data_IF_462071890173
#
_entry.id   IF_462071890173
#
_cell.length_a   1.000
_cell.length_b   1.000
_cell.length_c   1.000
_cell.angle_alpha   90.00
_cell.angle_beta   90.00
_cell.angle_gamma   90.00
#
_symmetry.space_group_name_H-M   'P 1'
#
loop_
_entity.id
_entity.type
_entity.pdbx_description
1 polymer ?
#
# COMPACT_ATOMS: atom_id res chain seq x y z
N UNK A 1 -20.37 0.91 48.62
CA UNK A 1 -21.15 0.17 47.42
C UNK A 1 -20.69 1.08 46.37
N UNK A 2 -19.58 0.98 45.74
CA UNK A 2 -18.81 2.12 44.49
C UNK A 2 -19.10 1.43 43.42
N UNK A 3 -19.99 2.39 42.43
CA UNK A 3 -20.49 1.45 40.81
C UNK A 3 -19.36 2.40 40.10
N UNK A 4 -19.08 0.78 39.46
CA UNK A 4 -17.52 0.74 38.34
C UNK A 4 -17.88 1.73 37.03
N UNK A 5 -16.68 2.40 36.83
CA UNK A 5 -16.54 3.19 35.84
C UNK A 5 -16.69 2.90 34.76
N UNK A 6 -17.23 1.92 33.67
CA UNK A 6 -17.42 1.65 32.40
C UNK A 6 -17.23 2.26 31.59
N UNK A 7 -15.45 2.79 31.27
CA UNK A 7 -15.03 3.05 30.15
C UNK A 7 -15.59 2.85 28.68
N UNK A 8 -16.32 3.35 28.73
CA UNK A 8 -17.02 3.20 26.90
C UNK A 8 -15.79 3.90 26.38
N UNK A 9 -14.43 3.43 25.83
CA UNK A 9 -14.03 3.71 25.07
C UNK A 9 -14.81 3.84 23.56
N UNK A 10 -14.91 5.16 22.82
CA UNK A 10 -15.32 5.55 21.39
C UNK A 10 -14.43 4.60 20.54
N UNK A 11 -15.50 3.87 19.93
CA UNK A 11 -15.10 3.13 19.08
C UNK A 11 -15.36 4.08 18.07
N UNK A 12 -14.08 5.08 17.56
CA UNK A 12 -13.66 6.04 16.72
C UNK A 12 -14.43 4.88 15.37
N UNK A 13 -15.35 5.40 14.88
CA UNK A 13 -15.92 4.97 13.45
C UNK A 13 -14.98 4.59 12.36
N UNK A 14 -14.59 3.59 12.41
CA UNK A 14 -13.09 3.09 10.88
C UNK A 14 -14.28 2.96 10.64
N UNK A 15 -14.24 3.44 9.10
CA UNK A 15 -15.13 3.05 7.87
C UNK A 15 -15.32 1.27 7.95
N UNK A 16 -16.47 1.03 7.75
CA UNK A 16 -16.55 -0.45 7.86
C UNK A 16 -15.53 -1.12 6.74
N UNK A 17 -14.63 -2.47 7.02
CA UNK A 17 -13.97 -2.89 6.32
C UNK A 17 -14.20 -3.10 5.51
N UNK A 18 -15.74 -4.11 4.55
CA UNK A 18 -16.31 -4.00 3.59
C UNK A 18 -16.31 -2.15 2.65
N UNK A 19 -16.40 -1.78 2.63
CA UNK A 19 -16.25 0.04 2.32
C UNK A 19 -15.15 0.46 1.82
N UNK A 20 -13.86 -0.54 2.63
CA UNK A 20 -12.26 0.67 2.48
C UNK A 20 -12.35 -0.71 1.07
N UNK A 21 -12.73 -2.13 1.47
CA UNK A 21 -12.05 -3.24 0.32
C UNK A 21 -13.44 -2.81 -0.85
N UNK A 22 -14.36 -2.17 -0.59
CA UNK A 22 -14.97 -1.57 -2.20
C UNK A 22 -14.18 -1.13 -2.91
N UNK A 23 -13.40 0.11 -2.06
CA UNK A 23 -13.04 1.42 -2.48
C UNK A 23 -11.60 0.56 -2.94
N UNK A 24 -10.46 -0.18 -2.72
CA UNK A 24 -9.87 -0.51 -3.36
C UNK A 24 -10.36 -1.60 -4.68
N UNK A 25 -11.09 -2.19 -5.01
CA UNK A 25 -11.47 -3.44 -5.96
C UNK A 25 -12.00 -2.57 -6.64
N UNK A 26 -12.80 -1.17 -6.81
CA UNK A 26 -13.39 -0.24 -7.29
C UNK A 26 -11.93 0.91 -8.17
N UNK A 27 -10.72 0.83 -7.98
CA UNK A 27 -9.82 1.35 -8.21
C UNK A 27 -10.35 2.71 -7.96
N UNK A 28 -10.91 3.13 -6.52
CA UNK A 28 -10.95 4.72 -6.44
C UNK A 28 -9.85 5.41 -5.56
N UNK A 29 -8.99 4.11 -4.85
CA UNK A 29 -7.79 4.44 -4.14
C UNK A 29 -6.51 4.33 -5.10
N UNK A 30 -6.21 5.54 -5.69
CA UNK A 30 -4.86 5.38 -6.48
C UNK A 30 -3.87 6.71 -5.62
N UNK A 31 -3.82 7.13 -4.77
CA UNK A 31 -2.98 7.63 -4.10
C UNK A 31 -1.84 7.15 -3.00
N UNK A 32 -0.36 7.21 -3.02
CA UNK A 32 0.23 6.56 -2.52
C UNK A 32 -0.48 6.95 -0.53
N UNK A 33 -0.87 8.02 -0.12
CA UNK A 33 -1.48 8.40 0.91
C UNK A 33 -2.66 7.68 1.37
N UNK A 34 -4.06 7.40 0.52
CA UNK A 34 -4.43 6.87 0.68
C UNK A 34 -4.22 5.26 0.54
N UNK A 35 -3.58 4.69 -0.29
CA UNK A 35 -3.18 3.37 -0.31
C UNK A 35 -2.24 3.33 1.34
N UNK A 36 -1.11 3.81 1.72
CA UNK A 36 -0.45 3.69 2.69
C UNK A 36 -1.74 3.42 4.39
N UNK A 37 -2.57 4.77 4.08
CA UNK A 37 -3.65 4.81 4.75
C UNK A 37 -4.29 3.51 5.08
N UNK A 38 -4.61 2.98 4.29
CA UNK A 38 -6.04 1.89 4.63
C UNK A 38 -5.12 0.82 4.90
N UNK A 39 -3.56 0.50 4.57
CA UNK A 39 -2.43 -0.47 4.57
C UNK A 39 -2.31 -0.44 6.28
N UNK A 40 -2.21 0.54 6.86
CA UNK A 40 -2.20 0.82 8.25
C UNK A 40 -3.53 0.54 8.42
N UNK A 41 -4.78 0.85 8.19
CA UNK A 41 -6.25 0.43 9.10
C UNK A 41 -6.07 -1.21 8.89
N UNK A 42 -5.77 -2.03 7.60
CA UNK A 42 -5.64 -3.32 7.58
C UNK A 42 -4.62 -4.02 8.31
N UNK A 43 -3.25 -3.77 8.60
CA UNK A 43 -2.10 -4.29 9.31
C UNK A 43 -2.96 -3.83 10.81
N UNK A 44 -3.96 -3.33 11.21
CA UNK A 44 -4.37 -3.22 12.97
C UNK A 44 -5.94 -3.64 12.63
N UNK A 45 -6.25 -4.92 12.33
CA UNK A 45 -6.87 -5.35 11.75
C UNK A 45 -7.26 -6.26 13.01
N UNK A 46 -7.66 -6.96 14.30
CA UNK A 46 -7.87 -7.79 15.64
C UNK A 46 -8.83 -9.07 14.99
N UNK A 47 -9.62 -8.79 14.28
CA UNK A 47 -10.62 -9.85 13.15
C UNK A 47 -9.30 -10.51 12.15
N UNK A 48 -9.67 -11.66 12.01
CA UNK A 48 -8.81 -12.71 11.22
C UNK A 48 -9.69 -12.58 9.95
N UNK A 49 -10.83 -12.51 9.54
CA UNK A 49 -11.59 -12.64 8.66
C UNK A 49 -11.55 -11.44 7.79
N UNK A 50 -11.31 -10.00 8.67
CA UNK A 50 -11.51 -8.69 8.39
C UNK A 50 -10.20 -8.50 7.70
N UNK A 51 -8.65 -9.24 8.31
CA UNK A 51 -7.08 -8.81 7.90
C UNK A 51 -7.66 -10.22 6.95
N UNK A 52 -7.67 -11.05 6.88
CA UNK A 52 -7.84 -11.96 5.28
C UNK A 52 -8.43 -11.12 4.36
N UNK A 53 -9.82 -10.56 4.33
CA UNK A 53 -10.21 -9.96 3.78
C UNK A 53 -9.63 -8.82 2.68
N UNK A 54 -8.16 -8.19 3.68
CA UNK A 54 -7.65 -7.18 2.74
C UNK A 54 -7.12 -8.05 1.93
N UNK A 55 -6.21 -9.07 1.99
CA UNK A 55 -5.54 -9.57 1.22
C UNK A 55 -5.08 -9.11 -0.25
N UNK A 56 -6.35 -9.87 -1.02
CA UNK A 56 -6.26 -9.59 -2.69
C UNK A 56 -6.51 -8.18 -2.82
N UNK A 57 -7.24 -7.48 -2.43
CA UNK A 57 -7.77 -6.06 -2.43
C UNK A 57 -6.36 -5.25 -2.59
N UNK A 58 -5.97 -5.58 -1.38
CA UNK A 58 -4.68 -4.58 -0.92
C UNK A 58 -3.79 -4.66 -1.85
N UNK A 59 -3.09 -5.98 -1.97
CA UNK A 59 -2.06 -6.68 -3.12
C UNK A 59 -2.38 -5.96 -4.80
N UNK A 60 -3.57 -5.82 -5.00
CA UNK A 60 -4.19 -5.65 -6.58
C UNK A 60 -4.10 -3.97 -6.44
N UNK A 61 -4.61 -3.26 -4.86
CA UNK A 61 -4.29 -1.92 -5.71
C UNK A 61 -2.96 -1.53 -5.76
N UNK A 62 -2.16 -1.85 -4.72
CA UNK A 62 -0.89 -1.48 -4.79
C UNK A 62 -0.13 -2.02 -5.83
N UNK A 63 -0.41 -2.97 -6.30
CA UNK A 63 0.63 -3.33 -7.79
C UNK A 63 -0.33 -2.08 -9.11
N UNK A 64 -1.80 -1.74 -8.89
CA UNK A 64 -2.55 -1.34 -10.01
C UNK A 64 -1.79 0.36 -9.99
N UNK A 65 -1.18 0.59 -8.66
CA UNK A 65 -0.74 2.32 -8.07
C UNK A 65 0.80 2.08 -9.12
N UNK A 66 1.34 0.91 -9.07
CA UNK A 66 3.15 0.82 -9.68
C UNK A 66 2.90 0.88 -11.05
N UNK A 67 1.81 0.13 -11.56
CA UNK A 67 1.73 -0.04 -13.25
C UNK A 67 0.57 0.65 -13.85
N UNK A 68 0.35 1.46 -12.97
CA UNK A 68 -0.20 2.94 -13.64
C UNK A 68 0.82 4.19 -13.30
N UNK A 69 0.52 4.58 -14.30
CA UNK A 69 1.29 6.34 -14.37
C UNK A 69 1.43 7.10 -12.86
N UNK A 70 0.11 6.46 -12.26
CA UNK A 70 0.23 7.47 -11.02
C UNK A 70 1.07 7.34 -10.25
N UNK A 71 2.06 6.15 -9.68
CA UNK A 71 3.19 6.00 -9.03
C UNK A 71 4.58 6.93 -9.62
N UNK A 72 4.51 6.55 -10.81
CA UNK A 72 5.63 7.58 -11.49
C UNK A 72 5.24 9.45 -11.52
N UNK A 73 3.91 9.45 -11.33
CA UNK A 73 3.73 11.27 -11.48
C UNK A 73 3.91 11.53 -10.19
N UNK A 74 3.73 10.50 -9.26
CA UNK A 74 4.02 11.25 -7.67
C UNK A 74 5.55 11.25 -7.21
N UNK A 75 6.11 10.15 -7.75
CA UNK A 75 7.44 10.25 -8.24
C UNK A 75 8.16 11.51 -7.99
N UNK A 76 7.88 11.74 -9.20
CA UNK A 76 8.39 13.13 -10.47
C UNK A 76 7.93 14.26 -9.23
N UNK A 77 6.86 14.36 -8.24
CA UNK A 77 6.06 15.45 -7.71
C UNK A 77 7.30 15.52 -6.34
N UNK A 78 7.62 14.20 -5.45
CA UNK A 78 8.74 13.93 -4.11
C UNK A 78 9.81 14.02 -4.66
N UNK A 79 10.21 13.75 -6.02
CA UNK A 79 11.53 13.76 -6.22
C UNK A 79 11.96 14.33 -7.69
N UNK A 80 12.08 15.69 -8.26
CA UNK A 80 12.00 16.40 -9.33
C UNK A 80 13.30 16.13 -9.96
N UNK A 81 14.08 16.08 -9.01
CA UNK A 81 15.28 16.07 -9.33
C UNK A 81 16.08 14.63 -9.48
N UNK A 82 15.42 13.68 -9.44
CA UNK A 82 15.92 11.99 -9.51
C UNK A 82 15.20 11.71 -10.85
N UNK A 83 16.12 10.78 -12.07
CA UNK A 83 15.77 10.74 -13.16
C UNK A 83 15.11 9.34 -13.03
N UNK A 84 13.99 9.48 -12.90
CA UNK A 84 13.31 8.14 -12.85
C UNK A 84 12.10 8.34 -13.83
N UNK A 85 11.97 6.81 -14.78
CA UNK A 85 11.05 6.81 -16.18
C UNK A 85 10.59 5.40 -15.83
N UNK A 86 9.56 5.27 -16.48
CA UNK A 86 8.53 4.29 -16.67
C UNK A 86 8.95 3.04 -16.89
N UNK A 87 10.17 3.06 -17.61
CA UNK A 87 11.01 1.62 -17.55
C UNK A 87 12.14 1.39 -16.31
N UNK A 88 12.64 1.87 -16.01
CA UNK A 88 13.29 1.34 -14.59
C UNK A 88 11.92 1.42 -13.70
N UNK A 89 10.54 1.55 -13.57
CA UNK A 89 9.77 1.49 -12.56
C UNK A 89 9.55 0.20 -12.82
N UNK A 90 9.13 -0.13 -14.52
CA UNK A 90 8.97 -1.66 -14.97
C UNK A 90 9.84 -2.62 -14.87
N UNK A 91 11.30 -2.44 -15.02
CA UNK A 91 12.33 -3.56 -14.49
C UNK A 91 12.19 -3.52 -13.14
N UNK A 92 11.80 -2.05 -12.08
CA UNK A 92 12.17 -2.61 -10.77
C UNK A 92 10.60 -4.01 -10.36
N UNK A 93 9.37 -3.50 -10.95
CA UNK A 93 7.91 -4.48 -10.61
C UNK A 93 8.83 -5.63 -11.12
N UNK A 94 9.27 -5.84 -12.11
CA UNK A 94 9.31 -7.74 -12.54
C UNK A 94 10.72 -7.85 -11.61
N UNK A 95 11.11 -7.34 -11.02
CA UNK A 95 12.12 -8.15 -10.12
C UNK A 95 11.46 -8.28 -8.88
N UNK A 96 10.64 -7.33 -8.81
CA UNK A 96 9.62 -7.78 -7.23
C UNK A 96 8.96 -8.46 -7.45
N UNK A 97 8.22 -9.33 -8.64
CA UNK A 97 7.26 -10.31 -8.85
C UNK A 97 8.14 -11.58 -9.06
N UNK A 98 9.97 -11.32 -9.22
CA UNK A 98 10.89 -12.88 -9.15
C UNK A 98 11.05 -13.00 -8.16
N UNK A 99 10.93 -11.92 -7.06
CA UNK A 99 11.53 -12.23 -5.82
C UNK A 99 11.07 -13.10 -4.66
N UNK A 100 10.67 -14.19 -3.81
CA UNK A 100 9.84 -14.78 -3.19
C UNK A 100 9.83 -14.17 -1.85
N UNK A 101 10.77 -13.01 -0.88
CA UNK A 101 11.00 -12.34 -0.15
C UNK A 101 9.90 -10.72 -0.48
N UNK A 102 9.26 -10.92 -1.24
CA UNK A 102 8.72 -9.96 -1.54
C UNK A 102 7.37 -9.95 -1.42
N UNK A 103 6.34 -11.10 -1.22
CA UNK A 103 5.14 -11.70 -0.32
C UNK A 103 5.29 -10.82 1.05
N UNK A 104 6.24 -10.73 1.87
CA UNK A 104 6.50 -9.97 2.70
C UNK A 104 5.17 -9.11 3.14
N UNK A 105 5.04 -7.99 1.86
CA UNK A 105 4.94 -6.91 1.89
C UNK A 105 3.41 -6.46 1.14
N UNK A 106 2.58 -5.73 1.31
CA UNK A 106 1.75 -5.44 0.30
C UNK A 106 2.32 -4.04 -0.46
N UNK A 107 3.18 -3.55 0.17
CA UNK A 107 3.59 -2.23 -0.51
C UNK A 107 4.77 -2.30 -1.41
N UNK A 108 4.10 -2.38 -2.86
CA UNK A 108 5.03 -2.82 -4.21
C UNK A 108 5.61 -1.94 -4.31
N UNK A 109 5.27 -0.32 -4.37
CA UNK A 109 5.27 0.73 -4.40
C UNK A 109 6.86 1.01 -3.15
N UNK A 110 7.24 0.29 -2.75
CA UNK A 110 8.33 0.69 -1.07
C UNK A 110 9.22 -0.72 -2.01
N UNK A 111 9.14 -1.78 -1.86
CA UNK A 111 9.52 -3.14 -2.77
C UNK A 111 10.66 -2.45 -4.52
N UNK A 112 9.38 -1.97 -4.88
CA UNK A 112 10.50 -1.13 -6.18
C UNK A 112 11.24 -0.11 -5.92
N UNK A 113 11.06 1.08 -4.91
CA UNK A 113 11.80 1.70 -4.63
C UNK A 113 13.39 0.98 -3.94
N UNK A 114 13.07 -0.41 -3.79
CA UNK A 114 13.83 -1.11 -2.69
C UNK A 114 14.99 -1.96 -4.04
N UNK A 115 14.61 -2.19 -5.00
CA UNK A 115 15.21 -2.73 -6.08
C UNK A 115 15.27 -1.90 -6.68
N UNK A 116 15.18 -0.52 -7.07
CA UNK A 116 15.63 0.19 -8.27
C UNK A 116 17.23 0.83 -7.14
N UNK A 117 17.55 1.35 -5.93
CA UNK A 117 18.29 1.28 -5.07
C UNK A 117 19.47 0.30 -5.13
N UNK A 118 18.78 -1.10 -4.40
CA UNK A 118 19.68 -2.08 -4.61
C UNK A 118 20.35 -2.57 -5.16
N UNK A 119 19.90 -2.82 -6.51
CA UNK A 119 19.78 -3.34 -8.00
C UNK A 119 20.95 -2.16 -8.81
N UNK A 120 20.73 -0.72 -8.30
CA UNK A 120 21.83 0.44 -9.43
C UNK A 120 20.68 0.67 -10.60
N UNK A 121 19.51 0.48 -10.49
CA UNK A 121 18.84 0.77 -11.42
C UNK A 121 18.62 2.55 -12.02
N UNK A 122 18.82 3.34 -11.27
CA UNK A 122 19.58 4.52 -11.74
C UNK A 122 20.75 4.87 -11.12
N UNK A 123 21.69 5.36 -12.19
CA UNK A 123 23.10 5.87 -12.10
C UNK A 123 23.16 6.52 -11.25
N UNK A 124 24.47 6.78 -10.33
CA UNK A 124 24.18 7.71 -8.99
C UNK A 124 25.04 8.98 -9.77
#
# INVERSE_FOLDING_TARGET
MSPHRSSKKSRRQRPPVRELIRSLTAHQVNTLTELRRIERIAASCEDEEDARAFQEPMTLAWANYVTSNQFLIELHGLTPNYPFCGDIVQDAHLRVLNDPESNRSWNTAWLCLVKIRDDGLIPP
#
